data_IF_368049201925
#
_entry.id   IF_368049201925
#
_cell.length_a   1.000
_cell.length_b   1.000
_cell.length_c   1.000
_cell.angle_alpha   90.00
_cell.angle_beta   90.00
_cell.angle_gamma   90.00
#
_symmetry.space_group_name_H-M   'P 1'
#
loop_
_entity.id
_entity.type
_entity.pdbx_description
1 polymer ?
#
# COMPACT_ATOMS: atom_id res chain seq x y z
N UNK A 1 -5.30 5.97 -8.07
CA UNK A 1 -5.42 6.65 -9.78
C UNK A 1 -4.37 7.94 -10.21
N UNK A 2 -4.50 8.87 -8.82
CA UNK A 2 -3.38 10.13 -9.28
C UNK A 2 -2.46 10.52 -10.00
N UNK A 3 -1.71 8.95 -8.98
CA UNK A 3 -0.18 9.44 -9.16
C UNK A 3 -0.16 8.14 -10.07
N UNK A 4 -0.42 6.98 -10.97
CA UNK A 4 0.06 5.96 -11.50
C UNK A 4 0.21 6.44 -12.81
N UNK A 5 -0.06 7.78 -13.45
CA UNK A 5 0.42 8.35 -15.03
C UNK A 5 -0.57 7.58 -15.66
N UNK A 6 -2.08 7.54 -15.65
CA UNK A 6 -2.92 6.98 -16.14
C UNK A 6 -2.34 5.11 -16.58
N UNK A 7 -0.96 4.67 -16.15
CA UNK A 7 -0.34 2.97 -16.32
C UNK A 7 -1.86 2.14 -16.55
N UNK A 8 -2.68 2.27 -15.79
CA UNK A 8 -4.08 1.42 -15.99
C UNK A 8 -4.67 1.38 -17.36
N UNK A 9 -4.82 2.87 -17.27
CA UNK A 9 -5.84 3.09 -18.65
C UNK A 9 -4.75 2.85 -19.81
N UNK A 10 -3.48 3.16 -19.80
CA UNK A 10 -3.13 2.46 -20.79
C UNK A 10 -2.69 1.07 -21.24
N UNK A 11 -3.22 0.43 -20.38
CA UNK A 11 -3.58 -1.03 -20.70
C UNK A 11 -5.10 -1.52 -21.62
N UNK A 12 -5.40 -0.10 -21.34
CA UNK A 12 -6.96 -0.04 -22.09
C UNK A 12 -8.00 -1.05 -21.55
N UNK A 13 -7.71 -0.36 -20.13
CA UNK A 13 -8.34 -0.56 -19.13
C UNK A 13 -9.32 0.87 -18.42
N UNK A 14 -10.63 0.63 -17.86
CA UNK A 14 -10.93 1.76 -17.17
C UNK A 14 -10.90 1.95 -15.65
N UNK A 15 -10.50 2.24 -14.89
CA UNK A 15 -10.51 2.54 -13.16
C UNK A 15 -12.51 3.23 -12.78
N UNK A 16 -12.88 2.43 -11.97
CA UNK A 16 -13.91 2.87 -11.75
C UNK A 16 -13.75 3.02 -10.14
N UNK A 17 -13.99 4.27 -9.80
CA UNK A 17 -13.54 4.51 -8.70
C UNK A 17 -14.86 4.71 -7.65
N UNK A 18 -14.70 4.25 -6.53
CA UNK A 18 -15.18 3.89 -5.15
C UNK A 18 -15.00 5.09 -4.27
N UNK A 19 -16.18 6.10 -3.49
CA UNK A 19 -15.61 6.40 -2.18
C UNK A 19 -15.20 6.07 -1.51
N UNK A 20 -13.83 6.91 -0.54
CA UNK A 20 -13.28 6.27 0.83
C UNK A 20 -13.01 7.49 1.68
N UNK A 21 -12.75 7.30 2.62
CA UNK A 21 -12.52 8.10 4.02
C UNK A 21 -11.40 8.44 4.70
N UNK A 22 -10.94 6.62 4.31
CA UNK A 22 -9.70 6.50 5.20
C UNK A 22 -8.68 5.68 4.45
N UNK A 23 -9.02 5.43 2.98
CA UNK A 23 -7.90 4.94 1.94
C UNK A 23 -8.70 3.35 1.93
N UNK A 24 -9.47 2.92 2.46
CA UNK A 24 -10.41 1.74 2.08
C UNK A 24 -11.69 1.77 1.34
N UNK A 25 -11.90 0.89 0.59
CA UNK A 25 -12.95 0.70 -0.18
C UNK A 25 -13.78 -0.83 0.70
N UNK A 26 -15.08 -0.95 0.70
CA UNK A 26 -15.81 -1.86 1.76
C UNK A 26 -15.95 -3.19 0.32
N UNK A 27 -16.29 -4.43 0.75
CA UNK A 27 -17.17 -5.16 0.11
C UNK A 27 -18.65 -4.83 0.00
N UNK A 28 -19.03 -3.95 0.48
CA UNK A 28 -20.80 -3.84 0.27
C UNK A 28 -20.51 -2.64 -0.79
N UNK A 29 -19.30 -2.01 -0.88
CA UNK A 29 -19.60 -0.88 -2.43
C UNK A 29 -19.47 -1.37 -3.25
N UNK A 30 -17.74 -2.55 -3.48
CA UNK A 30 -17.70 -3.38 -4.43
C UNK A 30 -19.17 -4.19 -5.06
N UNK A 31 -20.07 -4.48 -4.24
CA UNK A 31 -20.43 -5.75 -4.44
C UNK A 31 -21.96 -4.42 -4.82
N UNK A 32 -22.00 -3.30 -5.01
CA UNK A 32 -23.62 -2.64 -5.52
C UNK A 32 -22.54 -2.13 -6.45
N UNK A 33 -21.48 -1.54 -6.66
CA UNK A 33 -20.71 -1.89 -8.72
C UNK A 33 -20.93 -2.73 -9.42
N UNK A 34 -20.80 -3.86 -9.15
CA UNK A 34 -20.72 -4.87 -9.68
C UNK A 34 -22.46 -5.67 -9.84
N UNK A 35 -22.92 -5.41 -9.07
CA UNK A 35 -24.44 -5.52 -8.90
C UNK A 35 -25.36 -4.10 -10.13
N UNK A 36 -24.62 -3.45 -9.91
CA UNK A 36 -25.29 -2.36 -10.85
C UNK A 36 -24.69 -2.38 -12.38
N UNK A 37 -23.63 -3.33 -12.51
CA UNK A 37 -23.48 -3.75 -13.79
C UNK A 37 -24.64 -4.68 -14.11
N UNK A 38 -24.50 -6.05 -13.48
CA UNK A 38 -25.28 -7.00 -13.43
C UNK A 38 -26.96 -7.31 -13.66
N UNK A 39 -27.10 -6.32 -13.03
CA UNK A 39 -28.66 -5.75 -13.06
C UNK A 39 -29.43 -5.01 -14.30
N UNK A 40 -28.88 -4.75 -15.08
CA UNK A 40 -29.07 -4.04 -16.51
C UNK A 40 -29.59 -4.73 -17.17
N UNK A 41 -30.30 -4.12 -18.04
CA UNK A 41 -30.85 -4.95 -19.54
C UNK A 41 -30.13 -5.11 -20.42
N UNK A 42 -28.96 -4.11 -20.86
CA UNK A 42 -28.08 -4.21 -21.58
C UNK A 42 -26.61 -3.87 -20.87
N UNK A 43 -26.19 -4.66 -20.66
CA UNK A 43 -24.74 -4.14 -19.45
C UNK A 43 -23.69 -4.46 -20.63
N UNK A 44 -24.05 -4.75 -21.78
CA UNK A 44 -23.04 -4.44 -22.84
C UNK A 44 -22.02 -3.25 -23.32
N UNK A 45 -23.20 -2.54 -22.68
CA UNK A 45 -23.10 -0.84 -22.92
C UNK A 45 -22.00 -0.57 -21.92
N UNK A 46 -21.71 -1.13 -21.03
CA UNK A 46 -21.37 -0.48 -19.77
C UNK A 46 -19.72 -1.11 -19.33
N UNK A 47 -19.15 -0.14 -18.74
CA UNK A 47 -17.95 -0.73 -18.26
C UNK A 47 -18.07 -1.71 -17.50
N UNK A 48 -17.43 -3.37 -17.90
CA UNK A 48 -17.61 -4.48 -16.71
C UNK A 48 -15.93 -4.68 -15.60
N UNK A 49 -17.01 -4.29 -14.27
CA UNK A 49 -16.09 -4.58 -13.49
C UNK A 49 -15.30 -5.97 -13.25
N UNK A 50 -13.74 -6.35 -13.67
CA UNK A 50 -13.64 -7.48 -13.70
C UNK A 50 -11.86 -7.47 -12.82
N UNK A 51 -11.56 -6.36 -11.99
CA UNK A 51 -10.72 -6.78 -11.12
C UNK A 51 -11.07 -5.40 -9.54
N UNK A 52 -10.84 -6.24 -8.42
CA UNK A 52 -10.59 -5.34 -7.56
C UNK A 52 -9.39 -5.11 -7.28
N UNK A 53 -8.64 -3.65 -6.88
CA UNK A 53 -7.41 -2.52 -6.61
C UNK A 53 -7.79 -2.64 -5.28
N UNK A 54 -6.39 -2.85 -4.48
CA UNK A 54 -6.50 -2.49 -2.83
C UNK A 54 -5.08 -1.72 -3.29
N UNK A 55 -4.67 -0.97 -2.47
CA UNK A 55 -3.41 -0.86 -1.52
C UNK A 55 -3.24 -1.59 -0.36
N UNK A 56 -2.10 -2.49 0.45
CA UNK A 56 -1.68 -2.55 1.38
C UNK A 56 -0.50 -2.40 1.92
N UNK A 57 -0.41 -1.71 2.64
CA UNK A 57 -1.21 -0.66 3.69
C UNK A 57 -1.51 0.27 2.87
N UNK A 58 -2.85 0.97 2.96
CA UNK A 58 -3.39 1.70 2.33
C UNK A 58 -2.78 2.76 2.03
N UNK A 59 -2.67 4.02 1.03
CA UNK A 59 -1.60 5.15 0.63
C UNK A 59 -1.91 6.24 2.38
N UNK A 60 -3.08 5.86 2.73
CA UNK A 60 -3.41 6.70 4.02
C UNK A 60 -2.48 6.30 5.25
N UNK A 61 -1.90 4.89 5.51
CA UNK A 61 -1.22 4.02 6.25
C UNK A 61 -2.32 3.13 7.19
N UNK A 62 -3.34 2.98 6.60
CA UNK A 62 -4.47 2.14 7.43
C UNK A 62 -4.38 0.85 6.39
N UNK A 63 -4.91 0.00 7.57
CA UNK A 63 -4.83 -1.31 7.45
C UNK A 63 -6.33 -2.13 6.94
N UNK A 64 -6.71 -2.84 5.89
CA UNK A 64 -7.11 -3.72 6.05
C UNK A 64 -7.54 -4.68 7.11
N UNK A 65 -8.05 -5.39 7.43
CA UNK A 65 -8.24 -6.75 8.44
C UNK A 65 -8.71 -7.89 7.52
N UNK A 66 -7.83 -9.54 8.26
CA UNK A 66 -8.26 -10.37 7.24
C UNK A 66 -9.50 -10.54 7.55
N UNK A 67 -10.37 -10.26 7.87
CA UNK A 67 -12.19 -9.93 7.77
C UNK A 67 -12.19 -9.30 6.85
N UNK A 68 -12.20 -8.32 6.54
CA UNK A 68 -12.48 -7.18 5.48
C UNK A 68 -11.82 -7.79 3.96
N UNK A 69 -10.58 -8.18 4.26
CA UNK A 69 -10.35 -9.19 2.69
C UNK A 69 -10.64 -10.56 2.07
N UNK A 70 -11.22 -11.04 3.37
CA UNK A 70 -11.92 -11.93 2.96
C UNK A 70 -13.47 -11.56 2.62
N UNK A 71 -13.81 -10.56 3.15
CA UNK A 71 -15.38 -10.36 2.45
C UNK A 71 -15.72 -9.79 1.46
N UNK A 72 -14.26 -8.94 0.81
CA UNK A 72 -13.60 -8.35 -0.66
C UNK A 72 -13.60 -9.42 -1.57
N UNK A 73 -12.33 -10.60 -1.17
CA UNK A 73 -12.70 -12.05 -1.65
C UNK A 73 -13.82 -12.65 -2.08
N UNK A 74 -14.86 -12.88 -0.94
CA UNK A 74 -16.06 -13.48 -1.37
C UNK A 74 -16.50 -12.48 -2.13
N UNK A 75 -16.70 -11.48 -2.45
CA UNK A 75 -17.58 -10.98 -3.06
C UNK A 75 -16.62 -10.58 -5.25
N UNK A 76 -15.72 -10.76 -4.45
CA UNK A 76 -15.09 -11.10 -6.00
C UNK A 76 -15.06 -12.21 -6.80
N UNK A 77 -15.01 -13.47 -5.59
CA UNK A 77 -15.53 -14.86 -6.47
C UNK A 77 -16.99 -14.70 -6.77
N UNK A 78 -17.80 -14.43 -6.29
CA UNK A 78 -19.05 -14.29 -6.48
C UNK A 78 -19.85 -13.54 -7.85
N UNK A 79 -19.02 -12.34 -7.98
CA UNK A 79 -19.10 -11.90 -9.55
C UNK A 79 -18.19 -11.47 -10.83
N UNK A 80 -17.26 -12.79 -10.25
CA UNK A 80 -16.10 -13.16 -11.20
C UNK A 80 -15.23 -12.24 -11.45
N UNK A 81 -14.92 -11.70 -10.20
CA UNK A 81 -13.51 -10.79 -10.22
C UNK A 81 -12.65 -11.08 -9.91
N UNK A 82 -11.58 -10.77 -10.21
CA UNK A 82 -9.99 -10.85 -9.09
C UNK A 82 -9.67 -9.54 -8.90
N UNK A 83 -9.25 -10.41 -7.17
CA UNK A 83 -8.44 -9.37 -6.17
C UNK A 83 -6.84 -9.08 -6.42
N UNK A 84 -6.74 -7.98 -7.12
CA UNK A 84 -5.22 -7.76 -6.81
C UNK A 84 -5.07 -6.53 -5.56
N UNK A 85 -3.67 -6.78 -4.87
CA UNK A 85 -3.43 -6.29 -4.01
C UNK A 85 -1.95 -5.89 -4.64
N UNK A 86 -1.87 -4.00 -4.40
CA UNK A 86 -0.65 -3.25 -4.33
C UNK A 86 0.05 -3.59 -3.14
N UNK A 87 0.88 -4.11 -2.91
CA UNK A 87 1.80 -4.20 -1.50
C UNK A 87 3.46 -3.34 -1.73
N UNK A 88 2.75 -2.01 -2.55
CA UNK A 88 4.20 -1.34 -2.33
C UNK A 88 4.88 -0.81 -1.12
N UNK A 89 3.58 -1.55 0.01
CA UNK A 89 4.91 -1.18 1.52
C UNK A 89 4.35 -2.04 2.18
N UNK A 90 4.26 -3.44 1.62
CA UNK A 90 3.67 -4.43 1.91
C UNK A 90 4.13 -5.05 3.47
N UNK A 91 5.75 -4.39 3.20
CA UNK A 91 6.54 -4.78 4.57
C UNK A 91 6.38 -4.34 6.12
N UNK A 92 5.59 -3.05 6.04
CA UNK A 92 5.30 -2.12 6.67
C UNK A 92 3.80 -2.49 7.13
N UNK A 93 3.13 -3.44 6.58
CA UNK A 93 1.59 -3.00 6.80
C UNK A 93 2.27 -4.66 7.49
N UNK A 94 2.59 -5.79 7.19
CA UNK A 94 2.77 -6.92 7.83
C UNK A 94 4.11 -6.61 9.02
N UNK A 95 4.71 -5.68 9.01
CA UNK A 95 5.02 -5.06 10.29
C UNK A 95 4.26 -4.82 11.44
N UNK A 96 3.09 -4.12 11.27
CA UNK A 96 2.59 -3.38 12.03
C UNK A 96 1.52 -3.95 13.15
N UNK A 97 1.89 -3.49 14.75
CA UNK A 97 1.26 -3.94 15.64
C UNK A 97 -0.20 -4.27 15.64
N UNK A 98 -1.22 -3.59 14.44
CA UNK A 98 -2.38 -3.61 14.57
C UNK A 98 -2.95 -4.70 13.15
N UNK A 99 -1.66 -5.50 12.65
CA UNK A 99 -1.69 -6.65 11.19
C UNK A 99 -2.62 -7.46 11.82
N UNK A 100 -3.58 -8.08 10.94
CA UNK A 100 -3.79 -9.68 11.33
C UNK A 100 -3.76 -10.75 10.08
N UNK A 101 -2.62 -10.25 9.18
CA UNK A 101 -2.61 -10.99 7.88
C UNK A 101 -1.47 -11.15 7.65
N UNK A 102 -0.88 -12.47 6.84
CA UNK A 102 0.56 -13.07 6.67
C UNK A 102 0.26 -12.51 5.21
N UNK A 103 1.70 -13.35 4.58
CA UNK A 103 1.51 -13.36 2.98
C UNK A 103 0.80 -14.61 3.06
N UNK A 104 1.15 -15.52 3.46
CA UNK A 104 -0.07 -16.66 3.78
C UNK A 104 -1.59 -16.76 3.40
N UNK A 105 -2.06 -15.29 4.15
CA UNK A 105 -3.49 -15.00 3.75
C UNK A 105 -3.45 -14.11 2.49
N UNK A 106 -2.80 -13.53 1.92
CA UNK A 106 -2.78 -12.73 0.96
C UNK A 106 -2.65 -13.98 -0.18
N UNK A 107 -1.82 -15.27 -0.44
CA UNK A 107 -2.06 -16.02 -1.40
C UNK A 107 -3.04 -16.97 -1.16
N UNK A 108 -3.88 -17.21 -0.19
CA UNK A 108 -4.83 -17.81 -0.04
C UNK A 108 -6.37 -16.70 -0.25
N UNK A 109 -6.17 -15.49 -0.04
CA UNK A 109 -7.45 -14.46 -0.58
C UNK A 109 -7.35 -13.95 -1.74
N UNK A 110 -6.35 -13.64 -2.30
CA UNK A 110 -6.25 -12.92 -3.47
C UNK A 110 -5.79 -13.82 -4.79
N UNK A 111 -5.68 -13.08 -5.89
CA UNK A 111 -5.95 -13.89 -7.25
C UNK A 111 -4.10 -12.93 -7.93
N UNK A 112 -4.19 -12.27 -7.09
CA UNK A 112 -2.38 -11.30 -6.99
C UNK A 112 -2.15 -10.41 -6.24
N UNK A 113 -0.73 -10.35 -5.94
CA UNK A 113 -0.10 -9.52 -4.71
C UNK A 113 1.08 -9.06 -5.31
N UNK A 114 1.52 -7.98 -4.93
CA UNK A 114 3.30 -8.17 -4.74
C UNK A 114 3.58 -7.48 -3.60
N UNK A 115 4.87 -8.05 -3.38
CA UNK A 115 5.42 -7.61 -2.08
C UNK A 115 6.73 -6.47 -2.59
N UNK A 116 6.39 -5.36 -1.78
CA UNK A 116 7.17 -3.91 -2.24
C UNK A 116 8.61 -4.32 -2.18
N UNK A 117 9.22 -3.72 -3.41
CA UNK A 117 10.90 -3.89 -2.73
C UNK A 117 11.38 -2.88 -2.33
N UNK A 118 11.40 -1.44 -3.21
CA UNK A 118 11.82 -0.25 -3.54
C UNK A 118 11.81 0.21 -2.43
N UNK A 119 10.90 0.36 -1.18
CA UNK A 119 9.98 0.78 -0.64
C UNK A 119 10.99 0.19 1.22
N UNK A 120 11.38 -0.98 0.76
CA UNK A 120 11.46 -1.51 2.01
C UNK A 120 12.67 -2.57 2.10
N UNK A 121 13.84 -1.68 1.43
CA UNK A 121 14.72 -2.01 1.38
C UNK A 121 15.55 -2.72 0.15
N UNK A 122 14.95 -2.69 -0.92
CA UNK A 122 15.48 -3.49 -1.96
C UNK A 122 15.94 -1.99 -2.59
N UNK A 123 17.05 -3.05 -3.71
CA UNK A 123 17.99 -1.69 -4.51
C UNK A 123 16.70 -1.45 -5.73
N UNK A 124 15.65 -2.02 -6.16
CA UNK A 124 14.97 -2.41 -7.42
C UNK A 124 14.06 -3.05 -7.24
N UNK A 125 12.64 -2.98 -7.94
CA UNK A 125 11.98 -3.76 -8.21
C UNK A 125 11.13 -4.79 -7.57
N UNK A 126 9.98 -5.22 -7.57
CA UNK A 126 9.01 -5.76 -6.56
C UNK A 126 8.87 -7.27 -7.31
N UNK A 127 7.87 -8.03 -5.93
CA UNK A 127 7.99 -9.70 -6.62
C UNK A 127 6.60 -9.79 -6.26
N UNK A 128 5.87 -10.00 -7.64
CA UNK A 128 4.65 -10.19 -8.23
C UNK A 128 4.74 -11.95 -8.53
N UNK A 129 3.03 -11.54 -7.59
CA UNK A 129 2.96 -12.98 -7.22
C UNK A 129 1.21 -13.50 -6.93
N UNK A 130 1.41 -14.82 -8.38
CA UNK A 130 0.51 -15.21 -8.56
C UNK A 130 -0.59 -16.08 -8.93
N UNK A 131 -1.48 -16.11 -7.99
CA UNK A 131 -2.13 -17.66 -7.74
C UNK A 131 -3.05 -17.60 -8.53
N UNK A 132 -4.08 -17.18 -8.99
CA UNK A 132 -5.12 -17.69 -10.19
C UNK A 132 -3.85 -18.41 -11.27
N UNK A 133 -4.76 -19.35 -11.74
CA UNK A 133 -3.81 -20.03 -12.54
C UNK A 133 -3.87 -19.88 -14.03
N UNK A 134 -5.35 -19.36 -14.29
CA UNK A 134 -5.69 -18.73 -15.66
C UNK A 134 -4.86 -17.74 -16.21
N UNK A 135 -4.68 -16.37 -14.89
CA UNK A 135 -3.33 -15.20 -15.03
C UNK A 135 -2.58 -15.33 -15.52
N UNK A 136 -1.97 -16.94 -15.00
CA UNK A 136 -0.60 -17.23 -15.20
C UNK A 136 -0.18 -17.38 -16.88
N UNK A 137 -1.26 -17.78 -17.77
CA UNK A 137 -1.03 -18.67 -19.18
C UNK A 137 -0.74 -16.59 -19.89
N UNK A 138 0.47 -17.69 -20.71
CA UNK A 138 1.46 -16.47 -21.21
C UNK A 138 2.18 -15.36 -20.85
N UNK A 139 1.63 -15.01 -19.47
CA UNK A 139 2.72 -14.06 -18.23
C UNK A 139 3.71 -13.29 -19.07
N UNK A 140 4.93 -14.52 -19.38
CA UNK A 140 6.14 -13.71 -19.70
C UNK A 140 5.82 -13.35 -20.69
N UNK A 141 5.30 -13.92 -21.77
CA UNK A 141 4.93 -13.46 -22.93
C UNK A 141 4.44 -11.57 -22.72
N UNK A 142 3.81 -11.44 -21.86
CA UNK A 142 2.99 -10.13 -21.78
C UNK A 142 4.25 -9.10 -20.79
N UNK A 143 5.01 -9.86 -20.28
CA UNK A 143 6.32 -9.68 -19.72
C UNK A 143 7.04 -8.39 -20.39
N UNK A 144 7.83 -9.54 -21.73
CA UNK A 144 8.59 -9.56 -23.24
C UNK A 144 8.00 -8.49 -23.62
N UNK A 145 6.68 -8.43 -24.29
CA UNK A 145 5.74 -7.45 -24.65
C UNK A 145 6.18 -5.63 -24.11
N UNK A 146 5.99 -6.10 -22.73
CA UNK A 146 6.44 -4.51 -22.12
C UNK A 146 7.36 -4.36 -21.53
N UNK A 147 8.71 -4.71 -22.24
CA UNK A 147 10.17 -4.37 -21.77
C UNK A 147 10.64 -4.97 -20.47
N UNK A 148 9.23 -5.77 -19.15
CA UNK A 148 9.55 -6.27 -18.06
C UNK A 148 10.83 -7.88 -17.75
N UNK A 149 11.19 -8.28 -19.06
CA UNK A 149 12.06 -9.34 -19.01
C UNK A 149 13.48 -8.48 -19.12
N UNK A 150 14.30 -9.22 -18.29
CA UNK A 150 15.65 -8.23 -17.82
C UNK A 150 16.44 -9.63 -18.26
N UNK A 151 17.88 -9.48 -19.11
CA UNK A 151 18.67 -10.51 -19.75
C UNK A 151 19.28 -10.98 -18.43
N UNK A 152 19.55 -10.10 -17.34
CA UNK A 152 20.15 -11.03 -16.03
C UNK A 152 18.60 -10.53 -14.37
N UNK A 153 17.53 -10.38 -15.12
CA UNK A 153 17.08 -10.41 -14.22
C UNK A 153 16.68 -11.52 -12.70
N UNK A 154 17.43 -12.34 -13.16
CA UNK A 154 17.59 -12.88 -11.70
C UNK A 154 18.32 -12.64 -10.11
N UNK A 155 18.69 -11.39 -11.12
CA UNK A 155 19.76 -10.35 -9.70
C UNK A 155 18.54 -9.94 -8.80
N UNK A 156 17.11 -9.46 -9.69
CA UNK A 156 16.21 -8.98 -8.57
C UNK A 156 15.63 -10.31 -7.83
N UNK A 157 15.97 -11.63 -8.39
CA UNK A 157 15.18 -12.84 -7.64
C UNK A 157 16.11 -12.92 -6.04
N UNK A 158 17.40 -12.85 -6.55
CA UNK A 158 18.51 -12.79 -5.42
C UNK A 158 18.32 -11.76 -4.21
N UNK A 159 18.04 -10.97 -4.26
CA UNK A 159 17.59 -9.59 -3.43
C UNK A 159 16.73 -9.92 -2.66
N UNK A 160 15.49 -10.67 -3.23
CA UNK A 160 14.51 -10.71 -2.71
C UNK A 160 14.72 -11.96 -2.09
N UNK A 161 15.34 -13.21 -2.57
CA UNK A 161 15.60 -14.29 -2.27
C UNK A 161 16.22 -14.10 -0.71
N UNK A 162 17.49 -13.21 -1.14
CA UNK A 162 18.18 -12.60 0.26
C UNK A 162 17.55 -11.82 1.77
N UNK A 163 16.41 -11.36 0.94
CA UNK A 163 15.79 -10.36 1.99
C UNK A 163 14.66 -11.19 3.06
N UNK A 164 14.01 -11.76 2.14
CA UNK A 164 12.67 -12.81 2.91
C UNK A 164 13.83 -14.22 3.62
N UNK A 165 14.83 -14.89 3.08
CA UNK A 165 15.44 -15.83 3.32
C UNK A 165 15.79 -15.14 5.11
N UNK A 166 16.60 -14.15 4.89
CA UNK A 166 17.00 -13.80 6.12
C UNK A 166 16.09 -13.07 7.10
N UNK A 167 14.72 -12.87 6.95
CA UNK A 167 14.19 -12.00 7.85
C UNK A 167 13.77 -10.41 7.80
N UNK A 168 15.18 -9.99 7.14
CA UNK A 168 15.73 -8.85 7.21
C UNK A 168 13.88 -7.78 6.42
N UNK A 169 13.53 -8.51 5.59
CA UNK A 169 12.66 -7.27 5.09
C UNK A 169 11.45 -7.20 6.09
N UNK A 170 10.92 -8.41 6.84
CA UNK A 170 10.49 -7.97 8.13
C UNK A 170 10.82 -7.26 9.27
N UNK A 171 11.73 -7.62 9.71
CA UNK A 171 12.44 -6.42 10.62
C UNK A 171 12.54 -5.37 10.09
N UNK A 172 13.24 -5.02 9.23
CA UNK A 172 13.68 -3.75 8.69
C UNK A 172 12.11 -2.95 8.67
N UNK A 173 11.28 -3.44 8.40
CA UNK A 173 9.86 -2.49 8.51
C UNK A 173 9.39 -2.45 9.68
N UNK A 174 9.61 -3.39 10.84
CA UNK A 174 8.82 -3.49 11.74
C UNK A 174 9.82 -2.46 12.31
N UNK A 175 10.75 -1.73 12.27
CA UNK A 175 11.84 -1.03 13.28
C UNK A 175 11.45 0.29 12.47
N UNK A 176 10.76 0.56 11.59
CA UNK A 176 10.68 2.08 10.46
C UNK A 176 9.24 2.20 11.51
N UNK A 177 7.95 1.20 11.41
CA UNK A 177 6.84 1.24 11.64
C UNK A 177 6.83 1.75 13.32
N UNK A 178 8.05 0.95 14.41
CA UNK A 178 8.37 1.53 15.93
C UNK A 178 8.88 2.95 15.65
N UNK A 179 9.60 3.45 15.22
CA UNK A 179 10.05 4.40 15.01
C UNK A 179 8.66 5.43 14.26
N UNK A 180 8.21 5.18 13.65
CA UNK A 180 6.87 6.08 13.35
C UNK A 180 5.48 6.09 14.44
N UNK A 181 5.70 5.41 15.13
CA UNK A 181 5.09 5.61 16.57
C UNK A 181 4.97 6.12 17.39
N UNK A 182 6.84 6.56 17.38
CA UNK A 182 7.16 7.58 18.73
C UNK A 182 7.14 8.79 17.82
N UNK A 183 7.14 8.88 16.34
CA UNK A 183 6.92 10.26 16.09
C UNK A 183 5.22 10.66 16.23
N UNK A 184 4.54 9.79 16.10
CA UNK A 184 3.33 10.00 16.46
C UNK A 184 2.94 10.47 17.73
N UNK A 185 3.20 9.50 18.47
CA UNK A 185 3.62 9.85 20.04
C UNK A 185 3.59 11.29 20.15
N UNK A 186 4.69 11.64 19.71
CA UNK A 186 5.22 13.14 20.03
C UNK A 186 4.40 14.14 19.24
N UNK A 187 3.99 14.21 18.60
CA UNK A 187 2.74 14.97 17.95
C UNK A 187 1.71 14.77 19.04
N UNK A 188 0.95 13.73 19.41
CA UNK A 188 0.17 13.65 20.26
C UNK A 188 0.01 13.94 21.52
N UNK A 189 1.36 14.02 21.83
CA UNK A 189 1.61 14.46 23.25
C UNK A 189 1.69 16.20 23.63
N UNK A 190 1.70 17.02 21.96
CA UNK A 190 1.51 18.19 21.68
C UNK A 190 0.52 18.69 21.35
N UNK A 191 -0.62 17.80 21.15
CA UNK A 191 -1.98 17.81 20.87
C UNK A 191 -2.07 18.06 19.21
N UNK A 192 -1.20 17.97 18.79
CA UNK A 192 -1.04 18.27 16.52
C UNK A 192 -2.44 16.86 16.19
N UNK A 193 -3.03 17.53 15.83
CA UNK A 193 -4.28 16.88 15.00
C UNK A 193 -3.52 16.23 14.25
N UNK A 194 -4.33 15.09 13.41
CA UNK A 194 -3.85 13.86 12.49
C UNK A 194 -4.89 13.64 11.70
N UNK A 195 -4.89 14.09 10.25
CA UNK A 195 -5.99 13.28 9.25
C UNK A 195 -6.07 12.10 9.11
N UNK A 196 -5.43 11.29 9.69
CA UNK A 196 -6.02 9.93 9.56
C UNK A 196 -5.22 9.13 10.53
N UNK A 197 -5.47 8.21 10.83
CA UNK A 197 -5.19 6.88 11.94
C UNK A 197 -4.45 6.17 11.30
N UNK A 198 -2.61 6.39 11.15
CA UNK A 198 -2.21 5.56 10.69
C UNK A 198 -1.30 4.24 12.14
N UNK A 199 -1.10 3.55 11.62
CA UNK A 199 -0.37 2.54 12.40
C UNK A 199 1.10 1.78 11.73
N UNK A 200 1.25 2.16 10.68
CA UNK A 200 2.71 1.72 9.70
C UNK A 200 3.25 3.10 9.81
N UNK A 201 4.48 2.90 8.59
CA UNK A 201 5.81 3.82 8.49
C UNK A 201 5.17 5.17 8.66
N UNK A 202 4.29 5.38 7.70
CA UNK A 202 3.28 6.82 7.21
C UNK A 202 2.39 7.41 8.96
N UNK A 203 3.19 9.04 8.85
CA UNK A 203 2.04 9.28 9.65
C UNK A 203 1.51 10.93 9.06
N UNK A 204 0.63 11.13 9.44
CA UNK A 204 -0.26 11.94 8.26
C UNK A 204 -0.98 13.13 9.52
N UNK A 205 0.15 13.89 10.04
CA UNK A 205 0.02 15.02 10.71
C UNK A 205 -0.95 16.57 10.25
N UNK A 206 -1.35 17.65 10.79
CA UNK A 206 -2.07 18.47 10.38
C UNK A 206 -1.00 19.87 11.08
N UNK A 207 -0.26 20.40 10.51
CA UNK A 207 0.55 21.39 11.35
C UNK A 207 0.44 23.08 10.88
N UNK A 208 0.27 23.60 11.74
CA UNK A 208 0.21 25.09 11.56
C UNK A 208 1.32 25.38 10.10
N UNK A 209 0.85 26.67 10.02
CA UNK A 209 2.04 27.49 8.79
C UNK A 209 3.50 27.81 9.83
N UNK A 210 3.42 28.18 11.34
CA UNK A 210 4.41 28.24 11.66
C UNK A 210 5.49 27.09 12.30
N UNK A 211 4.75 25.55 12.43
CA UNK A 211 5.07 24.56 12.49
C UNK A 211 5.80 24.12 11.42
N UNK A 212 5.15 24.13 10.42
CA UNK A 212 5.62 23.74 9.08
C UNK A 212 6.80 24.33 8.83
N UNK A 213 6.90 25.74 9.26
CA UNK A 213 8.11 26.78 8.92
C UNK A 213 9.26 26.06 9.78
N UNK A 214 9.04 25.80 10.93
CA UNK A 214 10.02 25.57 12.09
C UNK A 214 10.52 24.35 11.83
N UNK A 215 9.62 22.91 11.56
CA UNK A 215 10.17 21.36 10.98
C UNK A 215 10.95 21.72 9.77
N UNK A 216 10.23 22.45 8.81
CA UNK A 216 10.77 22.58 7.65
C UNK A 216 12.63 22.97 7.57
N UNK A 217 12.91 23.78 8.52
CA UNK A 217 14.62 24.05 8.61
C UNK A 217 15.45 23.05 8.64
N UNK A 218 15.15 22.03 9.17
CA UNK A 218 16.17 20.68 9.60
C UNK A 218 15.48 19.04 8.54
N UNK A 219 13.92 19.10 8.68
CA UNK A 219 13.68 18.26 8.01
C UNK A 219 13.04 17.69 6.99
N UNK A 220 13.10 16.93 6.22
CA UNK A 220 12.04 16.97 4.59
C UNK A 220 10.87 16.23 5.41
N UNK A 221 9.45 16.63 4.99
CA UNK A 221 8.39 15.45 5.17
C UNK A 221 7.59 15.95 3.78
N UNK A 222 6.49 15.65 3.06
CA UNK A 222 5.87 15.92 2.01
C UNK A 222 4.65 16.42 2.77
N UNK A 223 4.83 18.09 2.01
CA UNK A 223 3.67 18.80 2.34
C UNK A 223 2.32 18.38 0.87
N UNK A 224 1.22 18.02 1.83
CA UNK A 224 -0.40 17.64 1.01
C UNK A 224 -0.90 19.08 1.26
N UNK A 225 -0.98 19.85 1.44
CA UNK A 225 -1.75 20.79 1.73
C UNK A 225 -2.21 20.98 3.23
N UNK A 226 -3.21 20.60 3.70
CA UNK A 226 -3.83 20.55 4.91
C UNK A 226 -3.41 19.77 5.72
N UNK A 227 -2.36 18.46 5.13
CA UNK A 227 -1.52 17.43 6.03
C UNK A 227 -0.13 17.22 5.67
N UNK A 228 0.85 17.25 6.21
CA UNK A 228 2.12 16.69 6.37
C UNK A 228 2.53 15.49 6.76
N UNK A 229 3.01 14.95 5.76
CA UNK A 229 3.30 13.25 5.49
C UNK A 229 4.56 13.28 6.52
N UNK A 230 5.10 12.34 7.79
CA UNK A 230 5.93 12.39 7.96
C UNK A 230 6.33 10.32 7.24
N UNK A 231 7.23 10.33 7.18
CA UNK A 231 7.67 8.66 6.77
C UNK A 231 9.01 8.03 7.17
N UNK A 232 8.75 6.97 8.41
CA UNK A 232 10.12 6.41 8.29
C UNK A 232 10.83 5.35 7.24
N UNK A 233 11.75 4.82 7.35
CA UNK A 233 11.65 4.17 6.30
C UNK A 233 13.03 3.02 7.15
N UNK A 234 13.32 1.97 6.01
CA UNK A 234 14.00 0.96 6.77
C UNK A 234 15.70 1.81 6.82
N UNK A 235 16.10 2.27 6.42
CA UNK A 235 17.30 3.31 6.71
C UNK A 235 17.06 4.43 7.59
N UNK A 236 15.93 4.53 8.22
CA UNK A 236 15.76 5.00 9.42
C UNK A 236 16.32 5.12 10.66
N UNK A 237 16.93 5.90 11.06
CA UNK A 237 17.91 5.59 12.64
C UNK A 237 17.21 6.29 13.70
N UNK A 238 17.28 5.71 14.84
CA UNK A 238 16.67 6.12 16.68
C UNK A 238 17.35 7.50 16.90
N UNK A 239 18.47 7.90 16.13
CA UNK A 239 19.24 9.20 16.51
C UNK A 239 18.44 10.02 15.89
N UNK A 240 18.03 9.70 14.72
CA UNK A 240 17.42 10.31 13.68
C UNK A 240 15.42 10.49 14.40
N UNK A 241 14.97 9.61 14.50
CA UNK A 241 13.73 9.92 15.60
C UNK A 241 14.06 10.91 16.41
N UNK A 242 14.93 10.43 17.76
CA UNK A 242 15.11 10.93 18.82
C UNK A 242 15.39 12.71 18.44
N UNK A 243 16.24 13.22 17.60
CA UNK A 243 16.13 14.65 17.04
C UNK A 243 14.40 14.89 16.54
N UNK A 244 14.34 14.28 15.85
CA UNK A 244 13.23 14.88 15.46
C UNK A 244 11.94 15.22 16.63
N UNK A 245 11.57 13.74 17.03
CA UNK A 245 10.69 14.06 18.79
C UNK A 245 11.39 15.19 19.68
N UNK A 246 12.58 15.24 19.83
CA UNK A 246 13.39 16.65 20.57
C UNK A 246 12.59 18.09 20.25
N UNK A 247 12.49 17.78 18.94
CA UNK A 247 12.24 19.28 18.52
C UNK A 247 10.81 19.34 18.03
N UNK A 248 10.22 18.40 18.08
CA UNK A 248 8.59 18.06 18.04
C UNK A 248 7.88 18.60 19.38
N UNK A 249 8.99 18.51 20.68
CA UNK A 249 8.24 18.60 21.82
C UNK A 249 8.77 20.28 22.22
N UNK A 250 9.04 21.05 21.21
CA UNK A 250 9.37 22.03 21.51
C UNK A 250 8.15 23.21 20.68
N UNK A 251 7.54 22.48 19.71
CA UNK A 251 6.33 23.41 18.84
C UNK A 251 5.33 23.97 20.00
#
# INVERSE_FOLDING_TARGET
>A
NCHEAASIENTGHKILELPNTDGKITAQQIAACAKAYYDQDEPEYLTEPKMVYLSFPTEKGTLYSKKEIKEIHDVCTKYGMYLFVDGARMGYGLGSEKNDLTLKDFAELTDVFYIGGTKCGALFGEALIITAQDLKYRFKAYMKQNGAVLAKGWLMGLQFATMLESGEYFEAAKRADVLAMQIKKAFEDKGVPFAVESFTNQQFVILTEQQKQELAQKYYFEDEGDTQRFCTSWATTEDEVDMLVTDIEKL
#
